data_IF_975952359381
#
_entry.id   IF_975952359381
#
_cell.length_a   1.000
_cell.length_b   1.000
_cell.length_c   1.000
_cell.angle_alpha   90.00
_cell.angle_beta   90.00
_cell.angle_gamma   90.00
#
_symmetry.space_group_name_H-M   'P 1'
#
loop_
_entity.id
_entity.type
_entity.pdbx_description
1 polymer ?
#
# COMPACT_ATOMS: atom_id res chain seq x y z
N UNK A 1 24.63 11.13 -50.10
CA UNK A 1 24.35 10.52 -48.88
C UNK A 1 22.89 9.86 -48.79
N UNK A 2 23.16 8.62 -49.34
CA UNK A 2 22.26 7.57 -49.38
C UNK A 2 21.22 8.32 -48.46
N UNK A 3 19.43 8.21 -49.07
CA UNK A 3 17.99 8.40 -48.30
C UNK A 3 17.77 6.73 -47.49
N UNK A 4 18.14 5.93 -47.81
CA UNK A 4 18.31 4.50 -47.09
C UNK A 4 18.85 4.72 -45.73
N UNK A 5 19.53 5.12 -45.35
CA UNK A 5 20.87 5.45 -44.58
C UNK A 5 20.03 6.57 -43.54
N UNK A 6 19.10 7.36 -44.25
CA UNK A 6 18.90 8.18 -43.20
C UNK A 6 17.93 7.98 -42.71
N UNK A 7 16.64 7.34 -43.59
CA UNK A 7 15.21 6.60 -43.32
C UNK A 7 15.63 5.17 -41.84
N UNK A 8 16.76 4.76 -42.08
CA UNK A 8 17.02 3.57 -40.89
C UNK A 8 17.71 4.37 -39.99
N UNK A 9 18.53 5.11 -39.98
CA UNK A 9 18.97 6.02 -38.64
C UNK A 9 17.79 6.53 -37.81
N UNK A 10 16.65 7.37 -39.00
CA UNK A 10 15.42 7.89 -38.14
C UNK A 10 14.48 6.78 -37.65
N UNK A 11 14.04 5.68 -37.99
CA UNK A 11 13.29 4.42 -37.57
C UNK A 11 14.32 3.64 -36.41
N UNK A 12 15.58 4.08 -36.39
CA UNK A 12 16.29 3.04 -35.30
C UNK A 12 16.05 4.27 -33.85
N UNK A 13 16.11 5.42 -33.88
CA UNK A 13 15.78 6.66 -32.97
C UNK A 13 14.16 6.84 -32.75
N UNK A 14 13.32 6.64 -33.81
CA UNK A 14 11.98 6.41 -32.72
C UNK A 14 11.71 5.11 -32.38
N UNK A 15 12.27 3.48 -32.83
CA UNK A 15 12.22 3.12 -31.66
C UNK A 15 13.05 2.82 -30.38
N UNK A 16 13.64 3.47 -30.67
CA UNK A 16 14.27 3.81 -29.20
C UNK A 16 14.27 4.68 -28.53
N UNK A 17 13.31 5.54 -28.90
CA UNK A 17 12.58 6.59 -28.06
C UNK A 17 11.20 6.70 -27.18
N UNK A 18 10.62 5.45 -28.26
CA UNK A 18 9.61 4.81 -28.05
C UNK A 18 9.58 3.38 -26.57
N UNK A 19 11.00 2.87 -26.95
CA UNK A 19 11.05 1.54 -25.99
C UNK A 19 11.43 2.31 -24.93
N UNK A 20 12.39 3.32 -24.26
CA UNK A 20 12.47 4.22 -23.15
C UNK A 20 11.20 4.79 -22.77
N UNK A 21 10.35 5.17 -23.47
CA UNK A 21 9.10 5.66 -22.90
C UNK A 21 8.42 4.32 -22.18
N UNK A 22 8.42 2.71 -22.16
CA UNK A 22 7.70 1.90 -21.67
C UNK A 22 8.56 1.19 -20.60
N UNK A 23 9.67 1.76 -20.26
CA UNK A 23 11.15 1.23 -19.21
C UNK A 23 9.94 1.46 -17.81
N UNK A 24 9.77 0.66 -16.66
CA UNK A 24 9.22 0.91 -15.50
C UNK A 24 10.01 2.12 -14.74
N UNK A 25 11.02 2.14 -14.62
CA UNK A 25 12.07 3.50 -14.49
C UNK A 25 12.08 4.67 -15.44
N UNK A 26 11.48 4.80 -15.91
CA UNK A 26 11.43 6.39 -16.72
C UNK A 26 10.23 7.06 -16.48
N UNK A 27 10.20 8.12 -16.71
CA UNK A 27 9.25 8.93 -16.47
C UNK A 27 8.00 8.92 -17.88
N UNK A 28 7.56 9.85 -18.33
CA UNK A 28 6.56 10.07 -19.33
C UNK A 28 7.36 10.90 -20.37
N UNK A 29 8.28 11.32 -20.34
CA UNK A 29 9.07 11.86 -21.39
C UNK A 29 9.93 11.07 -21.55
N UNK A 30 10.03 9.82 -21.12
CA UNK A 30 11.73 8.71 -21.24
C UNK A 30 12.59 9.19 -20.34
N UNK A 31 12.40 9.94 -19.31
CA UNK A 31 14.16 10.57 -18.98
C UNK A 31 13.52 9.42 -17.24
N UNK A 32 15.10 9.03 -17.00
CA UNK A 32 15.14 8.17 -15.89
C UNK A 32 14.77 8.73 -14.40
N UNK A 33 14.16 8.23 -13.75
CA UNK A 33 13.22 8.24 -12.49
C UNK A 33 13.64 7.54 -11.51
N UNK A 34 14.89 7.88 -10.87
CA UNK A 34 15.20 7.27 -9.57
C UNK A 34 14.46 6.59 -8.76
N UNK A 35 13.29 7.45 -8.17
CA UNK A 35 11.82 7.10 -7.94
C UNK A 35 11.15 5.78 -7.71
N UNK A 36 10.93 5.74 -9.71
CA UNK A 36 10.37 5.00 -10.02
C UNK A 36 11.37 3.83 -10.54
N UNK A 37 12.47 3.15 -10.46
CA UNK A 37 13.32 2.95 -10.31
C UNK A 37 13.50 1.52 -9.37
N UNK A 38 13.76 2.77 -7.71
CA UNK A 38 13.63 2.02 -6.56
C UNK A 38 12.45 1.56 -6.33
N UNK A 39 10.95 1.92 -6.45
CA UNK A 39 9.61 1.53 -6.17
C UNK A 39 9.71 0.05 -7.11
N UNK A 40 10.14 0.03 -8.35
CA UNK A 40 10.24 -0.96 -9.01
C UNK A 40 10.83 -2.36 -8.74
N UNK A 41 12.27 -2.05 -8.09
CA UNK A 41 13.39 -2.54 -7.29
C UNK A 41 12.44 -3.23 -5.67
N UNK A 42 12.14 -2.39 -5.71
CA UNK A 42 11.46 -2.89 -4.09
C UNK A 42 10.21 -3.75 -4.03
N UNK A 43 9.71 -3.86 -5.62
CA UNK A 43 8.28 -4.77 -5.47
C UNK A 43 8.97 -5.90 -5.89
N UNK A 44 10.57 -6.05 -6.68
CA UNK A 44 10.78 -7.33 -7.08
C UNK A 44 11.52 -8.10 -5.31
N UNK A 45 12.01 -7.07 -4.71
CA UNK A 45 12.49 -7.79 -3.30
C UNK A 45 11.72 -8.99 -2.92
N UNK A 46 9.94 -9.06 -2.42
CA UNK A 46 9.91 -10.13 -1.94
C UNK A 46 9.57 -11.19 -2.80
N UNK A 47 9.77 -11.56 -4.19
CA UNK A 47 9.43 -12.15 -5.03
C UNK A 47 10.89 -12.89 -5.30
N UNK A 48 12.01 -12.13 -4.75
CA UNK A 48 13.69 -12.48 -4.88
C UNK A 48 13.99 -13.38 -3.69
N UNK A 49 12.80 -12.68 -2.61
CA UNK A 49 13.12 -13.52 -1.34
C UNK A 49 12.35 -14.75 -1.17
N UNK A 50 11.48 -14.73 -1.86
CA UNK A 50 11.00 -15.79 -1.80
C UNK A 50 11.62 -17.51 -2.95
N UNK A 51 12.12 -16.59 -4.20
CA UNK A 51 12.68 -17.39 -4.74
C UNK A 51 13.62 -17.94 -4.16
N UNK A 52 14.66 -17.17 -3.37
CA UNK A 52 15.60 -17.35 -2.52
C UNK A 52 15.54 -18.71 -1.83
N UNK A 53 13.99 -18.28 -0.62
CA UNK A 53 13.75 -19.39 0.35
C UNK A 53 13.62 -20.51 -0.32
N UNK A 54 13.18 -20.66 -1.82
CA UNK A 54 12.87 -21.80 -2.43
C UNK A 54 14.33 -22.54 -2.47
N UNK A 55 15.28 -22.15 -3.30
CA UNK A 55 16.04 -22.18 -3.81
C UNK A 55 16.67 -23.24 -2.27
N UNK A 56 16.96 -22.19 -1.28
CA UNK A 56 17.43 -22.93 -0.13
C UNK A 56 16.96 -23.71 0.97
N UNK A 57 15.51 -24.40 0.34
CA UNK A 57 14.61 -25.41 0.83
C UNK A 57 14.20 -24.73 2.44
N UNK A 58 14.29 -23.04 2.35
CA UNK A 58 14.00 -23.10 3.67
C UNK A 58 12.21 -22.48 3.69
N UNK A 59 11.51 -22.88 3.08
CA UNK A 59 10.27 -22.85 3.08
C UNK A 59 9.14 -24.03 4.03
N UNK A 60 9.86 -24.63 4.87
CA UNK A 60 9.59 -25.61 5.83
C UNK A 60 8.87 -27.01 4.91
N UNK A 61 7.84 -27.33 5.77
CA UNK A 61 7.35 -28.95 5.32
C UNK A 61 6.32 -28.51 4.48
N UNK A 62 5.74 -27.67 4.53
CA UNK A 62 4.65 -26.88 3.49
C UNK A 62 5.20 -25.75 2.28
N UNK A 63 6.29 -26.47 1.43
CA UNK A 63 6.77 -24.68 0.85
C UNK A 63 5.51 -24.37 -0.27
N UNK A 64 4.39 -24.97 -0.87
CA UNK A 64 3.52 -24.41 -1.38
C UNK A 64 2.71 -23.34 -0.48
N UNK A 65 2.61 -24.08 0.82
CA UNK A 65 1.54 -23.16 1.84
C UNK A 65 2.18 -21.84 2.20
N UNK A 66 3.55 -22.10 2.41
CA UNK A 66 4.41 -21.09 2.76
C UNK A 66 4.44 -19.57 2.04
N UNK A 67 4.84 -19.94 0.40
CA UNK A 67 4.93 -19.54 -0.59
C UNK A 67 3.73 -18.63 -0.84
N UNK A 68 2.13 -19.34 -0.53
CA UNK A 68 0.87 -18.18 -0.60
C UNK A 68 0.77 -17.57 0.21
N UNK A 69 1.14 -17.79 1.53
CA UNK A 69 0.95 -17.09 2.74
C UNK A 69 1.97 -15.56 2.32
N UNK A 70 3.27 -15.80 1.62
CA UNK A 70 4.19 -15.11 1.73
C UNK A 70 3.53 -13.90 0.58
N UNK A 71 3.44 -14.56 -0.37
CA UNK A 71 2.64 -13.92 -1.47
C UNK A 71 1.30 -13.20 -1.29
N UNK A 72 0.63 -13.60 -0.55
CA UNK A 72 -0.94 -12.95 0.11
C UNK A 72 -0.15 -11.59 0.91
N UNK A 73 0.72 -12.09 1.98
CA UNK A 73 0.78 -10.99 3.15
C UNK A 73 1.74 -10.08 1.84
N UNK A 74 2.26 -10.11 1.07
CA UNK A 74 3.19 -8.59 0.29
C UNK A 74 2.35 -8.22 -0.90
N UNK A 75 1.14 -8.79 -1.35
CA UNK A 75 -0.31 -8.03 -1.77
C UNK A 75 -0.61 -7.36 -0.68
N UNK A 76 -1.15 -7.27 0.25
CA UNK A 76 -1.26 -6.36 1.36
C UNK A 76 -0.22 -5.06 1.33
N UNK A 77 0.71 -5.76 2.19
CA UNK A 77 1.79 -4.62 2.30
C UNK A 77 1.73 -3.52 1.39
N UNK A 78 1.92 -4.15 -0.23
CA UNK A 78 2.06 -3.31 -1.48
C UNK A 78 0.55 -2.39 -1.39
N UNK A 79 -0.50 -2.73 -1.14
CA UNK A 79 -2.20 -2.23 -1.39
C UNK A 79 -2.10 -1.35 -0.03
N UNK A 80 -1.83 -1.64 0.75
CA UNK A 80 -1.28 -0.14 1.94
C UNK A 80 -0.24 0.64 1.52
N UNK A 81 0.37 0.45 1.05
CA UNK A 81 1.48 0.88 0.52
C UNK A 81 0.92 2.14 -1.08
N UNK A 82 0.58 1.41 -1.39
CA UNK A 82 -0.07 2.44 -2.51
C UNK A 82 -0.93 3.28 -2.45
N UNK A 83 -1.90 2.50 -1.03
CA UNK A 83 -3.12 3.88 -0.31
C UNK A 83 -2.11 4.81 0.20
N UNK A 84 -1.02 4.19 1.08
CA UNK A 84 -0.63 5.47 1.51
C UNK A 84 0.19 6.75 0.74
N UNK A 85 0.17 6.46 -0.51
CA UNK A 85 0.57 7.28 -1.55
C UNK A 85 0.31 8.83 -1.94
N UNK A 86 -1.42 9.05 -1.82
CA UNK A 86 -2.02 10.03 -1.87
C UNK A 86 -1.90 10.90 -0.53
N UNK A 87 -2.28 10.29 1.09
CA UNK A 87 -1.62 10.80 2.01
C UNK A 87 -0.45 11.40 1.95
N UNK A 88 0.52 10.98 1.49
CA UNK A 88 1.48 11.29 1.52
C UNK A 88 2.35 12.70 0.61
N UNK A 89 1.77 12.65 -0.10
CA UNK A 89 1.61 13.27 -1.39
C UNK A 89 1.36 14.48 -0.64
N UNK A 90 -0.01 14.73 0.13
CA UNK A 90 -0.44 15.71 0.15
C UNK A 90 0.26 16.31 1.69
N UNK A 91 0.48 15.51 2.37
CA UNK A 91 1.19 15.89 4.08
C UNK A 91 2.62 16.47 3.75
N UNK A 92 2.59 15.96 2.65
CA UNK A 92 4.71 16.27 2.13
C UNK A 92 4.50 17.35 0.96
N UNK A 93 3.73 17.86 0.77
CA UNK A 93 3.41 18.59 -1.06
C UNK A 93 4.22 17.38 -2.19
N UNK A 94 4.36 16.04 -1.87
CA UNK A 94 5.39 15.74 -2.59
C UNK A 94 4.56 15.05 -3.44
N UNK A 95 4.60 16.12 -4.78
CA UNK A 95 3.85 15.23 -6.16
C UNK A 95 4.17 14.46 -6.99
N UNK A 96 5.84 14.67 -7.04
CA UNK A 96 5.96 12.96 -7.55
C UNK A 96 5.56 11.61 -7.21
N UNK A 97 4.75 11.71 -6.20
CA UNK A 97 4.92 10.46 -5.87
C UNK A 97 3.43 10.02 -6.85
N UNK A 98 2.67 10.79 -6.87
CA UNK A 98 1.64 9.63 -7.85
C UNK A 98 2.02 9.49 -9.01
N UNK A 99 3.30 9.45 -9.69
CA UNK A 99 4.06 8.65 -10.67
C UNK A 99 4.40 7.54 -10.33
N UNK A 100 4.37 6.61 -9.48
CA UNK A 100 4.73 5.40 -8.50
C UNK A 100 3.19 4.81 -8.57
N UNK A 101 1.92 5.48 -7.94
CA UNK A 101 0.63 4.67 -7.85
C UNK A 101 0.58 3.64 -8.93
N UNK A 102 -0.12 3.79 -10.23
CA UNK A 102 0.23 2.87 -10.68
C UNK A 102 0.94 1.99 -11.44
N UNK A 103 1.97 2.15 -10.74
CA UNK A 103 3.23 1.07 -10.43
C UNK A 103 3.38 -0.12 -9.50
N UNK A 104 2.39 0.47 -8.10
CA UNK A 104 2.27 0.06 -6.60
C UNK A 104 0.92 -1.12 -7.47
N UNK A 105 0.13 -0.21 -7.73
CA UNK A 105 -1.18 -1.03 -7.53
C UNK A 105 -1.33 -2.06 -9.06
N UNK A 106 -0.58 -2.34 -10.01
CA UNK A 106 -0.45 -2.99 -10.77
C UNK A 106 0.47 -4.45 -9.99
N UNK A 107 1.70 -3.57 -9.31
CA UNK A 107 2.40 -4.76 -8.37
C UNK A 107 1.28 -5.56 -7.35
N UNK A 108 0.27 -4.98 -6.90
CA UNK A 108 -0.80 -5.69 -5.85
C UNK A 108 -1.24 -6.50 -6.89
N UNK A 109 -1.78 -6.25 -8.32
CA UNK A 109 -2.21 -7.50 -8.86
C UNK A 109 -1.60 -8.88 -9.34
N UNK A 110 -0.34 -8.24 -10.00
CA UNK A 110 0.40 -8.94 -9.70
C UNK A 110 0.88 -10.20 -8.74
N UNK A 111 1.27 -9.67 -7.63
CA UNK A 111 1.43 -10.81 -6.47
C UNK A 111 0.16 -11.11 -6.13
N UNK A 112 -1.05 -10.46 -6.34
CA UNK A 112 -2.53 -11.45 -5.60
C UNK A 112 -2.57 -12.31 -7.08
N UNK A 113 -1.96 -11.85 -7.83
CA UNK A 113 -2.48 -13.23 -9.22
C UNK A 113 -1.51 -14.41 -8.95
N UNK A 114 -0.49 -14.18 -8.13
CA UNK A 114 0.76 -14.99 -8.50
C UNK A 114 0.09 -16.31 -6.78
N UNK A 115 -0.09 -15.16 -6.10
CA UNK A 115 -0.92 -16.05 -4.60
C UNK A 115 -1.93 -16.88 -5.20
N UNK A 116 -3.23 -16.93 -6.03
CA UNK A 116 -3.75 -17.50 -6.89
C UNK A 116 -3.33 -18.92 -7.42
N UNK A 117 -2.15 -18.22 -8.25
CA UNK A 117 -1.40 -19.01 -8.95
C UNK A 117 -0.52 -20.26 -8.10
N UNK A 118 -0.19 -19.93 -7.21
CA UNK A 118 0.28 -20.61 -5.98
C UNK A 118 -0.39 -21.59 -5.51
N UNK A 119 -1.73 -21.16 -5.14
CA UNK A 119 -2.75 -21.84 -4.85
C UNK A 119 -3.58 -23.03 -5.68
N UNK A 120 -3.22 -23.05 -7.22
CA UNK A 120 -3.85 -23.47 -7.90
C UNK A 120 -3.12 -24.50 -8.26
N UNK A 121 -1.07 -24.32 -8.19
CA UNK A 121 -0.37 -25.26 -8.12
C UNK A 121 -0.65 -26.01 -6.83
N UNK A 122 -0.22 -25.59 -5.75
CA UNK A 122 -0.70 -26.49 -4.53
C UNK A 122 -1.79 -27.55 -4.64
N UNK A 123 -2.71 -27.42 -5.25
CA UNK A 123 -4.03 -28.12 -5.96
C UNK A 123 -3.91 -28.77 -6.97
N UNK A 124 -2.27 -29.05 -7.55
CA UNK A 124 -2.32 -29.91 -8.69
C UNK A 124 -3.24 -29.82 -9.81
N UNK A 125 -4.00 -27.87 -10.05
CA UNK A 125 -4.69 -27.54 -11.07
C UNK A 125 -5.89 -28.22 -11.07
N UNK A 126 -6.19 -29.27 -10.20
CA UNK A 126 -7.80 -29.79 -9.85
C UNK A 126 -8.43 -28.80 -9.88
N UNK A 127 -9.57 -28.25 -11.10
CA UNK A 127 -10.13 -27.11 -11.28
C UNK A 127 -12.03 -27.73 -10.26
N UNK A 128 -11.76 -29.05 -10.21
CA UNK A 128 -13.14 -29.24 -9.22
C UNK A 128 -13.06 -29.15 -7.90
N UNK A 129 -11.85 -29.69 -7.81
CA UNK A 129 -11.39 -29.26 -6.14
C UNK A 129 -11.18 -27.64 -5.81
N UNK A 130 -10.30 -27.11 -6.56
CA UNK A 130 -10.03 -25.78 -6.41
C UNK A 130 -11.44 -24.92 -6.25
N UNK A 131 -12.36 -25.07 -7.22
CA UNK A 131 -13.89 -24.65 -7.41
C UNK A 131 -14.37 -24.78 -5.94
N UNK A 132 -15.00 -26.09 -5.71
CA UNK A 132 -15.30 -26.47 -4.59
C UNK A 132 -14.74 -26.14 -3.31
N UNK A 133 -13.48 -25.92 -3.40
CA UNK A 133 -12.67 -25.65 -1.63
C UNK A 133 -13.37 -23.78 -1.73
N UNK A 134 -12.86 -23.15 -2.97
CA UNK A 134 -13.40 -21.70 -2.79
C UNK A 134 -14.62 -21.11 -2.34
N UNK A 135 -15.48 -22.32 -2.70
CA UNK A 135 -16.85 -22.20 -2.18
C UNK A 135 -17.72 -21.80 -0.83
N UNK A 136 -17.10 -23.59 -0.10
CA UNK A 136 -16.84 -24.56 0.61
C UNK A 136 -16.51 -23.93 1.87
N UNK A 137 -15.07 -22.69 1.96
CA UNK A 137 -14.25 -22.11 2.91
C UNK A 137 -15.06 -20.26 2.46
N UNK A 138 -15.61 -20.07 3.22
CA UNK A 138 -16.41 -18.73 3.27
C UNK A 138 -15.16 -17.50 2.82
N UNK A 139 -13.89 -17.17 3.85
CA UNK A 139 -12.58 -16.30 3.88
C UNK A 139 -12.19 -17.59 2.49
N UNK A 140 -11.63 -18.30 1.81
CA UNK A 140 -11.76 -17.97 0.34
C UNK A 140 -12.48 -17.54 -0.75
N UNK A 141 -13.64 -17.81 -0.33
CA UNK A 141 -14.85 -16.52 -1.74
C UNK A 141 -14.58 -15.10 -0.80
N UNK A 142 -14.39 -14.58 0.06
CA UNK A 142 -14.22 -13.45 0.05
C UNK A 142 -12.76 -12.91 -0.32
N UNK A 143 -11.40 -13.76 -0.14
CA UNK A 143 -10.30 -13.27 -1.06
C UNK A 143 -10.44 -13.45 -2.54
N UNK A 144 -10.94 -14.70 -3.14
CA UNK A 144 -11.74 -14.48 -4.59
C UNK A 144 -12.46 -12.78 -5.20
N UNK A 145 -13.20 -12.52 -4.15
CA UNK A 145 -14.37 -11.63 -4.27
C UNK A 145 -13.21 -10.33 -4.57
N UNK A 146 -12.35 -10.00 -3.33
CA UNK A 146 -11.58 -8.64 -3.94
C UNK A 146 -10.04 -9.12 -4.97
N UNK A 147 -9.41 -10.44 -5.18
CA UNK A 147 -8.96 -10.76 -6.06
C UNK A 147 -9.45 -9.94 -7.33
N UNK A 148 -11.11 -10.25 -7.99
CA UNK A 148 -11.96 -9.76 -9.01
C UNK A 148 -11.43 -8.20 -8.97
N UNK A 149 -11.89 -7.77 -8.01
CA UNK A 149 -12.04 -6.48 -7.80
C UNK A 149 -10.54 -5.82 -7.58
N UNK A 150 -9.26 -6.31 -7.24
CA UNK A 150 -7.66 -6.35 -7.91
C UNK A 150 -7.92 -6.21 -9.71
N UNK A 151 -8.03 -7.27 -9.98
CA UNK A 151 -7.86 -7.58 -11.42
C UNK A 151 -8.76 -6.56 -12.21
N UNK A 152 -10.12 -5.96 -11.48
CA UNK A 152 -10.46 -4.84 -12.66
C UNK A 152 -10.00 -3.97 -12.51
N UNK A 153 -9.31 -3.23 -11.62
CA UNK A 153 -8.25 -1.78 -11.41
C UNK A 153 -7.60 -1.97 -12.19
N UNK A 154 -6.56 -3.19 -12.25
CA UNK A 154 -5.06 -3.37 -13.02
C UNK A 154 -5.95 -3.47 -14.51
N UNK A 155 -6.63 -3.78 -15.09
CA UNK A 155 -6.84 -4.30 -16.57
C UNK A 155 -7.59 -2.75 -16.94
N UNK A 156 -8.16 -2.22 -16.01
CA UNK A 156 -8.44 -0.56 -16.12
C UNK A 156 -7.72 0.42 -15.84
N UNK A 157 -6.22 0.27 -15.80
CA UNK A 157 -5.33 1.34 -15.22
C UNK A 157 -4.85 1.77 -16.92
N UNK A 158 -5.04 1.24 -17.56
CA UNK A 158 -4.62 1.82 -19.39
C UNK A 158 -4.82 2.71 -19.68
N UNK A 159 -3.76 3.79 -20.09
CA UNK A 159 -4.12 4.96 -20.72
C UNK A 159 -5.05 5.54 -21.60
N UNK A 160 -5.52 4.09 -22.63
CA UNK A 160 -6.90 4.05 -22.96
C UNK A 160 -8.18 3.49 -22.43
N UNK A 161 -8.07 2.79 -21.22
CA UNK A 161 -8.92 2.45 -20.26
C UNK A 161 -9.26 3.62 -19.18
N UNK A 162 -8.87 4.51 -19.37
CA UNK A 162 -8.86 5.57 -18.46
C UNK A 162 -9.56 6.65 -19.55
N UNK A 163 -9.34 6.83 -20.54
CA UNK A 163 -9.81 7.44 -21.69
C UNK A 163 -11.56 7.06 -22.06
N UNK A 164 -11.54 5.96 -22.56
CA UNK A 164 -12.52 4.85 -22.04
C UNK A 164 -14.31 5.67 -21.46
N UNK A 165 -13.16 4.62 -19.94
CA UNK A 165 -14.77 4.81 -19.27
C UNK A 165 -14.82 6.54 -18.65
N UNK A 166 -13.91 7.45 -18.73
CA UNK A 166 -14.16 8.69 -18.36
C UNK A 166 -14.24 8.75 -17.17
N UNK A 167 -15.80 9.31 -16.47
CA UNK A 167 -16.32 9.46 -15.04
C UNK A 167 -16.17 8.17 -14.29
N UNK A 168 -16.56 7.38 -15.03
CA UNK A 168 -16.98 5.51 -14.33
C UNK A 168 -15.25 5.44 -14.08
N UNK A 169 -14.11 5.53 -14.67
CA UNK A 169 -13.12 5.14 -14.63
C UNK A 169 -12.62 5.41 -12.83
N UNK A 170 -13.15 6.68 -12.17
CA UNK A 170 -12.50 6.91 -10.96
C UNK A 170 -13.65 6.25 -9.56
N UNK A 171 -14.87 6.15 -10.36
CA UNK A 171 -15.79 5.50 -9.69
C UNK A 171 -15.65 3.65 -9.55
N UNK A 172 -15.13 3.63 -10.55
CA UNK A 172 -14.44 1.86 -9.85
C UNK A 172 -13.14 1.44 -9.09
N UNK A 173 -12.41 2.69 -9.63
CA UNK A 173 -11.11 2.66 -8.84
C UNK A 173 -11.13 3.51 -6.97
N UNK A 174 -12.56 3.71 -7.13
CA UNK A 174 -12.42 4.12 -5.69
C UNK A 174 -13.27 2.54 -4.82
N UNK A 175 -13.60 1.71 -5.90
CA UNK A 175 -13.68 0.11 -4.66
C UNK A 175 -12.30 -0.06 -4.32
N UNK A 176 -11.15 0.52 -4.84
CA UNK A 176 -10.25 0.18 -3.81
C UNK A 176 -10.68 -0.08 -2.00
N UNK A 177 -10.99 0.80 -1.65
CA UNK A 177 -11.13 1.02 -0.54
C UNK A 177 -12.22 -0.43 0.21
N UNK A 178 -13.21 -0.53 -0.31
CA UNK A 178 -14.06 -2.06 0.14
C UNK A 178 -13.39 -3.07 -0.89
N UNK A 179 -12.54 -3.26 -1.47
CA UNK A 179 -11.66 -4.21 -1.84
C UNK A 179 -10.59 -4.48 -1.15
N UNK A 180 -9.77 -3.11 0.16
CA UNK A 180 -9.24 -3.49 0.62
C UNK A 180 -9.29 -4.04 1.98
N UNK A 181 -10.85 -3.52 2.52
CA UNK A 181 -11.60 -4.32 3.49
C UNK A 181 -11.80 -5.73 3.34
N UNK A 182 -12.06 -6.08 2.16
CA UNK A 182 -11.84 -7.75 1.74
C UNK A 182 -10.79 -8.44 2.41
N UNK A 183 -9.73 -7.16 1.43
CA UNK A 183 -8.43 -8.47 1.55
C UNK A 183 -7.62 -7.98 3.03
N UNK A 184 -7.88 -7.45 3.97
CA UNK A 184 -7.53 -7.14 5.41
C UNK A 184 -8.59 -8.43 6.16
N UNK A 185 -9.89 -8.49 5.70
CA UNK A 185 -10.95 -9.67 6.74
C UNK A 185 -9.92 -10.88 6.09
N UNK A 186 -10.27 -11.11 4.53
CA UNK A 186 -9.69 -12.47 4.42
C UNK A 186 -8.42 -12.87 4.83
N UNK A 187 -7.33 -11.88 4.92
CA UNK A 187 -6.06 -12.05 5.78
C UNK A 187 -5.92 -12.41 7.20
N UNK A 188 -7.22 -11.96 8.19
CA UNK A 188 -7.58 -11.83 9.33
C UNK A 188 -7.71 -13.30 9.59
N UNK A 189 -9.22 -13.51 8.70
CA UNK A 189 -9.42 -14.90 8.98
C UNK A 189 -8.40 -16.42 8.24
N UNK A 190 -7.28 -16.43 7.62
CA UNK A 190 -6.66 -16.86 7.39
C UNK A 190 -5.63 -16.61 8.16
N UNK A 191 -5.18 -15.94 9.37
CA UNK A 191 -4.52 -16.34 10.32
C UNK A 191 -5.54 -17.05 11.47
N UNK A 192 -4.26 -18.01 11.83
CA UNK A 192 -5.20 -18.57 12.82
C UNK A 192 -4.38 -18.11 14.39
N UNK A 193 -3.49 -18.06 15.18
CA UNK A 193 -3.45 -17.67 16.69
C UNK A 193 -2.82 -16.51 16.67
N UNK A 194 -1.62 -16.37 15.72
CA UNK A 194 -1.32 -15.19 15.74
C UNK A 194 -1.43 -13.99 13.88
N UNK A 195 -2.26 -13.12 15.15
CA UNK A 195 -3.15 -12.11 14.21
C UNK A 195 -2.20 -10.50 14.01
N UNK A 196 -0.99 -10.66 14.41
CA UNK A 196 -0.10 -9.30 14.35
C UNK A 196 -0.14 -9.06 13.43
N UNK A 197 0.09 -8.89 12.15
CA UNK A 197 0.36 -8.85 10.64
C UNK A 197 -1.27 -8.51 10.11
N UNK A 198 -2.24 -9.25 10.08
CA UNK A 198 -3.18 -8.40 9.91
C UNK A 198 -4.31 -7.56 10.76
N UNK A 199 -3.62 -7.01 11.82
CA UNK A 199 -4.20 -5.99 12.61
C UNK A 199 -3.15 -5.01 12.57
N UNK A 200 -1.93 -5.16 12.34
CA UNK A 200 -1.17 -3.90 11.60
C UNK A 200 -1.34 -3.33 10.40
N UNK A 201 -1.70 -4.44 9.81
CA UNK A 201 -2.11 -3.82 8.13
C UNK A 201 -3.54 -3.23 8.00
N UNK A 202 -4.59 -4.13 9.13
CA UNK A 202 -5.66 -3.13 9.15
C UNK A 202 -5.89 -1.86 9.78
N UNK A 203 -4.77 -1.75 10.76
CA UNK A 203 -4.69 -0.32 11.49
C UNK A 203 -4.30 0.55 10.77
N UNK A 204 -2.61 0.38 10.10
CA UNK A 204 -2.59 1.26 9.23
C UNK A 204 -3.83 1.79 8.14
N UNK A 205 -4.17 0.57 7.85
CA UNK A 205 -5.53 1.18 6.71
C UNK A 205 -6.08 2.37 7.69
N UNK A 206 -6.74 2.23 8.57
CA UNK A 206 -7.97 2.77 9.50
C UNK A 206 -7.17 3.88 9.23
N UNK A 207 -5.81 4.00 9.83
CA UNK A 207 -4.83 5.23 9.86
C UNK A 207 -4.94 6.21 8.79
N UNK A 208 -4.52 5.44 7.62
CA UNK A 208 -4.55 6.22 6.66
C UNK A 208 -6.10 6.59 5.89
N UNK A 209 -6.92 6.11 6.45
CA UNK A 209 -8.63 6.53 6.18
C UNK A 209 -9.18 7.84 7.16
N UNK A 210 -8.45 7.95 8.58
CA UNK A 210 -7.97 8.90 9.22
C UNK A 210 -7.86 10.44 8.41
N UNK A 211 -6.88 10.12 7.77
CA UNK A 211 -5.86 10.95 6.79
C UNK A 211 -6.80 11.65 6.00
N UNK A 212 -7.44 10.45 5.65
CA UNK A 212 -8.70 10.96 4.33
C UNK A 212 -9.70 11.99 4.68
N UNK A 213 -10.01 11.74 5.86
CA UNK A 213 -10.94 12.07 6.59
C UNK A 213 -10.64 13.60 6.86
N UNK A 214 -9.83 14.12 7.41
CA UNK A 214 -9.30 15.42 8.34
C UNK A 214 -9.49 15.98 6.48
N UNK A 215 -8.90 15.95 4.97
CA UNK A 215 -8.97 16.73 4.33
C UNK A 215 -10.97 16.64 3.50
N UNK A 216 -11.46 15.23 4.08
CA UNK A 216 -12.59 15.65 3.70
C UNK A 216 -13.63 16.43 4.50
N UNK A 217 -13.44 16.29 5.57
CA UNK A 217 -14.17 17.31 6.33
C UNK A 217 -12.82 18.73 6.90
N UNK A 218 -12.40 18.98 6.07
CA UNK A 218 -11.67 20.46 5.90
C UNK A 218 -10.76 20.80 7.79
N UNK A 219 -10.92 19.58 8.24
CA UNK A 219 -9.85 19.79 9.68
C UNK A 219 -8.73 20.49 9.10
N UNK A 220 -7.76 20.93 9.93
CA UNK A 220 -6.65 21.69 10.38
C UNK A 220 -5.95 20.54 10.03
N UNK A 221 -4.67 21.34 9.52
CA UNK A 221 -3.54 19.78 9.44
C UNK A 221 -2.02 20.10 10.25
N UNK A 222 -3.12 20.47 11.18
CA UNK A 222 -1.50 20.96 12.60
C UNK A 222 -0.93 19.66 13.23
N UNK A 223 0.46 19.60 13.52
CA UNK A 223 0.97 19.02 14.71
C UNK A 223 -0.08 17.93 15.87
N UNK A 224 -0.99 18.74 15.92
CA UNK A 224 -1.68 18.60 16.81
C UNK A 224 -2.70 17.58 16.23
N UNK A 225 -3.31 18.23 15.46
CA UNK A 225 -4.28 16.82 14.63
C UNK A 225 -3.92 15.63 14.01
N UNK A 226 -2.84 15.92 13.46
CA UNK A 226 -2.03 14.53 13.26
C UNK A 226 -1.59 13.73 14.51
N UNK A 227 -0.98 14.47 15.25
CA UNK A 227 -1.02 13.07 16.67
C UNK A 227 -1.85 12.76 17.15
N UNK A 228 -3.00 13.51 17.48
CA UNK A 228 -4.17 12.59 17.61
C UNK A 228 -4.70 12.27 17.08
N UNK A 229 -4.60 11.92 15.65
CA UNK A 229 -4.92 10.95 14.64
C UNK A 229 -4.28 9.76 14.51
N UNK A 230 -2.69 10.04 15.19
CA UNK A 230 -2.02 8.97 15.11
C UNK A 230 -2.61 8.42 16.52
N UNK A 231 -2.62 8.76 17.73
CA UNK A 231 -3.22 8.38 18.96
C UNK A 231 -4.57 7.63 18.68
N UNK A 232 -4.98 7.69 17.94
CA UNK A 232 -6.61 7.47 17.53
C UNK A 232 -6.19 6.04 16.59
N UNK A 233 -5.71 6.35 15.87
CA UNK A 233 -4.87 5.01 15.10
C UNK A 233 -4.74 3.81 15.65
N UNK A 234 -3.44 4.62 16.52
CA UNK A 234 -3.28 3.22 17.90
C UNK A 234 -4.59 2.37 18.42
N UNK A 235 -5.23 3.45 19.24
CA UNK A 235 -6.28 2.76 20.01
C UNK A 235 -7.38 2.09 19.23
N UNK A 236 -7.97 2.53 17.75
CA UNK A 236 -8.80 1.79 17.27
C UNK A 236 -7.93 0.43 16.68
N UNK A 237 -6.93 0.38 16.63
CA UNK A 237 -5.86 -0.68 16.40
C UNK A 237 -6.12 -1.69 17.52
N UNK A 238 -5.93 -1.48 18.59
CA UNK A 238 -5.97 -1.94 20.07
C UNK A 238 -7.34 -2.43 20.15
N UNK A 239 -8.47 -1.43 19.84
CA UNK A 239 -9.94 -1.66 20.33
C UNK A 239 -9.83 -3.17 19.17
N UNK A 240 -9.31 -3.01 17.47
CA UNK A 240 -9.91 -4.09 16.64
C UNK A 240 -9.40 -5.44 16.82
N UNK A 241 -7.57 -5.39 17.68
CA UNK A 241 -7.57 -6.63 18.10
C UNK A 241 -8.05 -7.38 19.01
N UNK A 242 -8.38 -6.44 20.08
CA UNK A 242 -9.17 -6.82 21.37
C UNK A 242 -10.69 -7.79 20.66
N UNK A 243 -11.37 -6.67 20.01
CA UNK A 243 -12.71 -7.22 19.12
C UNK A 243 -12.33 -8.80 18.19
N UNK A 244 -11.55 -8.82 17.59
CA UNK A 244 -11.08 -10.03 17.07
C UNK A 244 -11.01 -11.39 17.88
N UNK A 245 -9.97 -11.24 18.62
CA UNK A 245 -9.90 -12.20 19.72
C UNK A 245 -10.95 -12.94 20.85
N UNK A 246 -11.84 -11.93 21.07
CA UNK A 246 -13.31 -12.27 21.72
C UNK A 246 -14.05 -12.76 20.81
N UNK A 247 -14.30 -12.20 19.80
CA UNK A 247 -15.03 -12.61 18.62
C UNK A 247 -14.97 -14.01 18.17
N UNK A 248 -13.30 -14.29 17.95
CA UNK A 248 -12.86 -15.60 17.15
C UNK A 248 -12.47 -16.86 18.25
N UNK A 249 -11.81 -16.10 19.62
CA UNK A 249 -11.43 -17.21 20.36
C UNK A 249 -11.90 -17.04 22.18
N UNK A 250 -12.77 -16.15 21.59
CA UNK A 250 -13.30 -16.54 23.38
C UNK A 250 -12.86 -15.80 24.17
N UNK A 251 -12.16 -15.09 24.14
CA UNK A 251 -10.67 -14.57 24.82
C UNK A 251 -11.20 -12.78 25.10
N UNK A 252 -11.44 -12.92 26.64
CA UNK A 252 -11.70 -11.20 27.29
C UNK A 252 -10.95 -10.02 26.24
N UNK A 253 -11.96 -9.16 26.14
CA UNK A 253 -11.69 -8.44 24.93
C UNK A 253 -10.73 -7.09 25.84
N UNK A 254 -11.32 -7.26 27.50
CA UNK A 254 -10.55 -6.37 28.49
C UNK A 254 -9.09 -6.66 28.44
N UNK A 255 -8.65 -7.96 28.98
CA UNK A 255 -7.46 -8.20 28.72
C UNK A 255 -6.42 -8.41 28.18
N UNK A 256 -6.95 -8.34 26.38
CA UNK A 256 -6.29 -8.24 25.28
C UNK A 256 -6.20 -6.81 25.09
N UNK A 257 -7.06 -5.84 25.57
CA UNK A 257 -7.24 -4.51 25.16
C UNK A 257 -6.09 -3.83 26.54
N UNK A 258 -6.15 -4.27 27.73
CA UNK A 258 -5.44 -3.79 28.96
C UNK A 258 -3.86 -4.11 28.59
N UNK A 259 -3.53 -5.37 27.60
CA UNK A 259 -2.24 -5.94 27.44
C UNK A 259 -1.54 -5.22 26.53
N UNK A 260 -2.02 -3.98 26.12
CA UNK A 260 -1.29 -2.99 25.35
C UNK A 260 -0.45 -1.57 26.62
N UNK A 261 -1.31 -1.87 27.77
CA UNK A 261 -0.34 -1.40 29.00
C UNK A 261 0.75 -1.89 29.02
N UNK A 262 0.78 -3.06 28.91
CA UNK A 262 1.94 -4.07 29.29
C UNK A 262 3.10 -3.47 28.98
N UNK A 263 3.84 -2.30 28.24
CA UNK A 263 5.13 -2.05 27.59
C UNK A 263 5.61 -0.66 28.75
N UNK A 264 4.49 -0.29 29.31
CA UNK A 264 4.28 0.88 30.37
C UNK A 264 4.51 0.09 31.32
N UNK A 265 4.07 -0.63 31.82
CA UNK A 265 3.46 -1.43 33.46
C UNK A 265 4.56 -1.88 33.44
N UNK A 266 5.04 -3.17 32.40
CA UNK A 266 6.12 -4.54 32.60
C UNK A 266 7.50 -3.76 32.33
N UNK A 267 7.69 -2.60 31.03
CA UNK A 267 8.80 -2.24 30.77
C UNK A 267 9.37 -3.45 29.96
N UNK A 268 8.55 -4.14 28.97
CA UNK A 268 8.88 -5.52 28.52
C UNK A 268 8.63 -4.90 27.09
N UNK A 269 9.47 -4.76 26.64
CA UNK A 269 9.59 -3.87 25.00
C UNK A 269 9.59 -5.13 24.24
N UNK A 270 9.73 -6.31 24.40
CA UNK A 270 9.39 -7.50 23.88
C UNK A 270 7.58 -7.39 23.31
N UNK A 271 7.12 -7.26 24.18
CA UNK A 271 5.17 -7.06 23.88
C UNK A 271 4.75 -6.04 23.24
N UNK A 272 5.67 -5.49 22.47
CA UNK A 272 5.04 -4.35 21.26
C UNK A 272 4.15 -4.73 20.45
N UNK A 273 2.99 -4.10 20.46
CA UNK A 273 1.65 -4.60 19.73
C UNK A 273 1.40 -3.84 18.17
N UNK A 274 0.69 -4.37 17.72
CA UNK A 274 0.24 -3.55 16.41
C UNK A 274 -0.45 -2.19 16.39
N UNK A 275 -0.87 -1.79 17.46
CA UNK A 275 -1.84 -0.52 17.92
C UNK A 275 -0.37 0.56 18.41
N UNK A 276 1.08 -0.20 18.64
CA UNK A 276 2.09 1.14 19.43
C UNK A 276 2.55 1.16 17.94
N UNK A 277 2.61 -0.05 16.40
CA UNK A 277 3.27 0.62 15.56
C UNK A 277 2.62 1.28 14.64
N UNK A 278 1.42 1.40 14.57
CA UNK A 278 0.38 2.28 13.95
C UNK A 278 0.61 3.27 14.93
N UNK A 279 0.25 3.90 16.01
CA UNK A 279 0.48 4.65 16.85
C UNK A 279 1.87 5.63 16.03
N UNK A 280 3.17 4.91 16.48
CA UNK A 280 4.14 5.59 16.03
C UNK A 280 4.64 5.93 14.90
N UNK A 281 4.13 4.76 13.77
CA UNK A 281 3.85 5.37 12.31
C UNK A 281 3.07 6.84 12.19
N UNK A 282 1.70 7.06 12.52
CA UNK A 282 1.57 8.03 12.49
C UNK A 282 2.08 9.36 12.93
N UNK A 283 2.67 9.12 14.50
CA UNK A 283 3.63 10.39 15.11
C UNK A 283 4.71 10.74 14.30
N UNK A 284 5.66 9.65 13.94
CA UNK A 284 6.60 9.86 12.53
C UNK A 284 6.38 10.21 11.66
N UNK A 285 4.56 10.56 11.00
CA UNK A 285 4.47 11.35 10.06
C UNK A 285 3.98 12.45 10.57
N UNK A 286 3.39 12.73 11.63
CA UNK A 286 2.96 13.82 12.58
C UNK A 286 4.10 15.21 12.42
N UNK A 287 5.62 14.60 13.10
CA UNK A 287 6.56 15.23 12.94
C UNK A 287 7.75 15.30 12.28
N UNK A 288 7.72 14.48 10.71
CA UNK A 288 8.00 14.88 9.57
C UNK A 288 7.53 16.22 9.14
N UNK A 289 5.78 16.15 8.75
CA UNK A 289 5.11 16.74 8.70
C UNK A 289 5.18 18.55 9.23
N UNK A 290 5.89 18.60 10.74
CA UNK A 290 6.75 19.67 11.30
C UNK A 290 7.46 20.46 11.15
N UNK A 291 8.81 19.38 10.95
CA UNK A 291 9.92 19.58 10.36
C UNK A 291 9.76 20.55 9.30
N UNK A 292 8.75 20.02 8.13
CA UNK A 292 8.78 20.37 6.78
C UNK A 292 7.76 21.84 7.18
N UNK A 293 7.09 21.88 7.88
CA UNK A 293 6.59 22.83 8.23
C UNK A 293 6.96 24.26 8.25
N UNK A 294 8.19 23.71 9.11
CA UNK A 294 8.77 24.87 9.81
C UNK A 294 9.73 25.36 8.37
N UNK A 295 10.66 24.50 7.32
CA UNK A 295 11.48 24.64 6.44
C UNK A 295 11.01 26.09 5.41
N UNK A 296 9.29 26.21 5.19
CA UNK A 296 8.83 26.11 4.18
C UNK A 296 8.65 28.02 4.44
N UNK A 297 9.13 28.44 5.73
CA UNK A 297 9.02 29.95 5.74
C UNK A 297 9.93 30.39 5.47
N UNK A 298 10.48 31.26 4.58
CA UNK A 298 11.61 32.57 4.39
C UNK A 298 10.82 33.86 5.63
N UNK A 299 11.74 34.43 5.81
CA UNK A 299 10.90 35.91 6.35
C UNK A 299 10.40 36.54 5.76
N UNK A 300 9.37 36.82 5.49
CA UNK A 300 8.62 37.93 5.09
C UNK A 300 10.00 39.73 5.21
N UNK A 301 10.50 40.17 4.47
CA UNK A 301 11.33 41.06 4.02
C UNK A 301 10.09 42.28 4.04
N UNK A 302 10.17 43.19 5.29
CA UNK A 302 9.08 44.01 5.47
C UNK A 302 9.78 45.24 3.96
N UNK A 303 8.85 45.47 3.38
CA UNK A 303 8.66 46.29 2.21
C UNK A 303 9.23 47.57 2.99
N UNK A 304 10.45 48.23 3.07
CA UNK A 304 10.69 49.34 3.49
C UNK A 304 9.28 50.17 2.68
N UNK A 305 8.83 50.94 3.59
CA UNK A 305 7.72 52.10 2.84
C UNK A 305 8.49 53.17 1.56
N UNK A 306 8.27 52.95 0.24
CA UNK A 306 9.33 53.81 -0.36
C UNK A 306 9.55 55.29 -0.20
N UNK A 307 10.46 56.01 0.41
CA UNK A 307 10.82 56.55 0.89
C UNK A 307 10.53 58.07 -0.37
N UNK A 308 9.68 58.44 -0.28
CA UNK A 308 9.19 59.40 -1.61
C UNK A 308 10.38 60.40 -1.21
N UNK A 309 11.14 60.22 -2.59
CA UNK A 309 12.11 61.28 -3.28
C UNK A 309 10.97 62.26 -3.60
N UNK A 310 10.72 63.49 -2.90
CA UNK A 310 10.64 64.93 -2.87
C UNK A 310 11.43 65.80 -2.89
N UNK A 311 11.33 66.59 -3.97
CA UNK A 311 13.01 67.78 -4.99
C UNK A 311 14.06 66.89 -5.54
#
# INVERSE_FOLDING_TARGET
MDPIVYAGVMSARTTNAALRTWLPWTDRQGRFSALRAVAFALLLVPALMLLHAAWMQQLGSKPWTQAIHQTGTWTVRILIATLAVSPFRRLFDWGKLIGIRRMLGLGVMAYALGHLALYCIDMAFDWGLIVSEIVKRFYLTIGFVALIGLVAQGVTSTDGMIRRLGKNWQRLHNLVYPIAILALLHFALQSKIDVTEPVLMSGLFLLLMLYRGLYRWKLPVSLAVLAGVALLGGLLTACLEAGWYAATSGVSAWLVFQANADILTYQDYASIRPAHWVALAGLAVAFGHGLRARKARPPRQAREPATARTA
#
